data_IF_791798920500
#
_entry.id   IF_791798920500
#
_cell.length_a   1.000
_cell.length_b   1.000
_cell.length_c   1.000
_cell.angle_alpha   90.00
_cell.angle_beta   90.00
_cell.angle_gamma   90.00
#
_symmetry.space_group_name_H-M   'P 1'
#
loop_
_entity.id
_entity.type
_entity.pdbx_description
1 polymer ?
#
# COMPACT_ATOMS: atom_id res chain seq x y z
N UNK A 1 -9.52 48.19 -11.79
CA UNK A 1 -10.08 46.73 -11.09
C UNK A 1 -8.65 45.62 -11.85
N UNK A 2 -7.64 45.75 -11.55
CA UNK A 2 -6.86 44.71 -12.70
C UNK A 2 -5.72 43.90 -11.69
N UNK A 3 -5.84 43.83 -9.97
CA UNK A 3 -4.93 42.99 -9.03
C UNK A 3 -4.87 42.29 -8.74
N UNK A 4 -6.30 41.60 -8.82
CA UNK A 4 -6.84 40.53 -7.61
C UNK A 4 -6.56 38.87 -8.36
N UNK A 5 -6.43 38.79 -9.87
CA UNK A 5 -6.21 37.91 -9.80
C UNK A 5 -5.08 36.53 -10.25
N UNK A 6 -3.82 37.38 -9.67
CA UNK A 6 -2.61 36.79 -10.23
C UNK A 6 -1.94 36.32 -8.42
N UNK A 7 -2.48 36.48 -7.53
CA UNK A 7 -2.19 35.71 -6.31
C UNK A 7 -3.03 34.78 -5.24
N UNK A 8 -3.90 34.25 -6.56
CA UNK A 8 -4.30 33.02 -6.05
C UNK A 8 -3.61 31.48 -6.62
N UNK A 9 -2.99 31.99 -7.64
CA UNK A 9 -1.92 30.37 -8.07
C UNK A 9 -0.89 30.65 -7.63
N UNK A 10 -0.13 31.57 -6.54
CA UNK A 10 0.90 31.34 -5.96
C UNK A 10 0.63 31.07 -4.31
N UNK A 11 -0.58 29.87 -4.10
CA UNK A 11 -1.10 29.34 -2.59
C UNK A 11 -1.18 28.18 -2.77
N UNK A 12 -0.80 27.37 -3.71
CA UNK A 12 -0.21 25.73 -3.77
C UNK A 12 1.25 26.41 -3.41
N UNK A 13 2.01 26.08 -2.18
CA UNK A 13 3.17 25.71 -1.89
C UNK A 13 3.66 24.95 -2.49
N UNK A 14 4.62 24.81 -3.39
CA UNK A 14 5.31 23.53 -4.46
C UNK A 14 5.81 23.00 -3.10
N UNK A 15 4.82 21.76 -3.47
CA UNK A 15 5.08 21.00 -2.18
C UNK A 15 6.46 20.00 -2.81
N UNK A 16 7.91 19.90 -2.23
CA UNK A 16 8.42 19.10 -2.59
C UNK A 16 8.60 17.96 -2.88
N UNK A 17 9.26 17.86 -4.70
CA UNK A 17 8.67 16.47 -5.03
C UNK A 17 9.34 15.40 -4.19
N UNK A 18 8.62 14.62 -3.48
CA UNK A 18 9.31 13.29 -3.26
C UNK A 18 10.82 12.69 -4.03
N UNK A 19 11.46 12.26 -3.24
CA UNK A 19 12.74 12.01 -2.86
C UNK A 19 12.11 10.44 -4.00
N UNK A 20 13.17 10.04 -4.27
CA UNK A 20 13.22 8.18 -5.11
C UNK A 20 13.14 7.46 -4.55
N UNK A 21 13.32 7.51 -3.35
CA UNK A 21 13.21 6.71 -2.32
C UNK A 21 11.56 6.63 -2.19
N UNK A 22 10.88 7.66 -1.41
CA UNK A 22 9.92 7.98 -1.31
C UNK A 22 8.58 7.64 -2.18
N UNK A 23 9.28 8.01 -3.63
CA UNK A 23 8.34 7.77 -4.75
C UNK A 23 8.41 6.26 -5.20
N UNK A 24 9.61 5.71 -4.86
CA UNK A 24 9.19 4.04 -4.69
C UNK A 24 8.65 3.35 -3.89
N UNK A 25 8.60 3.88 -2.43
CA UNK A 25 7.80 3.28 -1.84
C UNK A 25 6.38 3.13 -2.00
N UNK A 26 5.85 4.94 -2.37
CA UNK A 26 4.76 5.39 -3.12
C UNK A 26 4.04 4.14 -4.16
N UNK A 27 4.90 4.22 -4.91
CA UNK A 27 4.55 3.18 -6.45
C UNK A 27 4.53 1.64 -6.04
N UNK A 28 4.90 1.20 -4.76
CA UNK A 28 4.72 -0.16 -4.39
C UNK A 28 3.76 -0.59 -3.00
N UNK A 29 3.40 0.67 -2.69
CA UNK A 29 2.03 1.19 -1.91
C UNK A 29 0.87 0.77 -2.91
N UNK A 30 0.93 1.85 -3.50
CA UNK A 30 -0.32 1.94 -4.99
C UNK A 30 -0.63 0.55 -5.52
N UNK A 31 0.61 -0.40 -6.44
CA UNK A 31 0.88 -1.87 -6.70
C UNK A 31 -0.27 -2.53 -5.70
N UNK A 32 0.57 -2.71 -4.15
CA UNK A 32 -0.48 -3.46 -3.35
C UNK A 32 -1.54 -3.18 -2.79
N UNK A 33 -2.15 -1.94 -2.83
CA UNK A 33 -3.54 -1.20 -3.06
C UNK A 33 -4.32 -2.18 -4.10
N UNK A 34 -3.99 -1.85 -5.34
CA UNK A 34 -4.53 -2.35 -6.29
C UNK A 34 -4.58 -3.87 -6.61
N UNK A 35 -3.77 -4.54 -5.33
CA UNK A 35 -3.88 -6.12 -5.29
C UNK A 35 -4.46 -6.44 -4.06
N UNK A 36 -5.31 -5.80 -3.59
CA UNK A 36 -5.97 -6.27 -2.05
C UNK A 36 -4.87 -6.46 -0.74
N UNK A 37 -3.99 -5.78 -1.17
CA UNK A 37 -2.81 -5.33 0.08
C UNK A 37 -2.47 -6.46 -0.22
N UNK A 38 -1.53 -7.15 -1.01
CA UNK A 38 -0.46 -8.34 -1.50
C UNK A 38 -0.11 -7.93 -2.70
N UNK A 39 1.37 -8.77 -2.85
CA UNK A 39 1.97 -9.18 -4.04
C UNK A 39 3.48 -10.19 -3.53
N UNK A 40 3.97 -10.42 -4.78
CA UNK A 40 5.16 -11.24 -4.43
C UNK A 40 6.20 -10.75 -5.24
N UNK A 41 7.11 -10.62 -4.35
CA UNK A 41 8.24 -9.77 -4.69
C UNK A 41 8.47 -9.55 -6.20
N UNK A 42 8.49 -10.71 -6.89
CA UNK A 42 9.30 -10.48 -7.93
C UNK A 42 8.06 -9.81 -9.13
N UNK A 43 7.19 -10.17 -9.25
CA UNK A 43 5.64 -9.32 -9.69
C UNK A 43 6.05 -7.98 -8.89
N UNK A 44 6.22 -7.69 -7.90
CA UNK A 44 6.33 -6.10 -7.70
C UNK A 44 7.47 -5.62 -8.48
N UNK A 45 8.56 -6.19 -8.14
CA UNK A 45 9.59 -5.67 -9.13
C UNK A 45 10.04 -5.81 -10.72
N UNK A 46 9.13 -6.72 -11.34
CA UNK A 46 8.63 -6.67 -12.30
C UNK A 46 8.01 -5.61 -12.81
N UNK A 47 6.67 -5.42 -12.27
CA UNK A 47 6.03 -4.12 -12.45
C UNK A 47 6.25 -2.38 -12.63
N UNK A 48 7.24 -2.59 -11.44
CA UNK A 48 8.03 -1.35 -11.11
C UNK A 48 8.98 -1.12 -12.39
N UNK A 49 9.76 -2.68 -12.99
CA UNK A 49 10.99 -2.08 -13.90
C UNK A 49 10.66 -1.52 -15.36
N UNK A 50 9.54 -2.37 -15.12
CA UNK A 50 8.84 -2.35 -16.60
C UNK A 50 8.05 -0.94 -16.70
N UNK A 51 7.46 -0.21 -16.10
CA UNK A 51 6.84 0.97 -15.52
C UNK A 51 7.80 1.74 -15.04
N UNK A 52 8.92 1.76 -15.37
CA UNK A 52 9.96 2.75 -14.78
C UNK A 52 11.23 2.38 -15.25
N UNK A 53 11.36 1.95 -16.28
CA UNK A 53 12.75 1.49 -16.90
C UNK A 53 13.88 2.56 -16.12
N UNK A 54 15.19 2.07 -15.90
CA UNK A 54 16.43 2.63 -15.67
C UNK A 54 16.19 3.75 -14.20
N UNK A 55 15.61 3.79 -13.89
CA UNK A 55 15.03 4.53 -12.87
C UNK A 55 15.32 3.67 -11.40
N UNK A 56 14.43 2.37 -11.74
CA UNK A 56 14.63 1.52 -10.45
C UNK A 56 15.26 0.23 -10.85
N UNK A 57 15.68 -0.47 -10.02
CA UNK A 57 16.37 -2.17 -10.32
C UNK A 57 15.11 -3.24 -9.39
N UNK A 58 15.17 -4.31 -9.55
CA UNK A 58 14.49 -5.26 -8.48
C UNK A 58 14.99 -5.35 -7.34
N UNK A 59 16.39 -5.09 -6.89
CA UNK A 59 17.14 -4.74 -5.92
C UNK A 59 17.02 -3.98 -5.17
N UNK A 60 16.16 -2.69 -5.45
CA UNK A 60 15.81 -1.65 -4.90
C UNK A 60 14.42 -1.98 -3.76
N UNK A 61 13.66 -2.32 -5.04
CA UNK A 61 12.32 -2.97 -4.96
C UNK A 61 12.79 -3.53 -3.52
N UNK A 62 13.36 -4.70 -3.61
CA UNK A 62 13.29 -5.49 -2.65
C UNK A 62 13.96 -5.46 -1.72
N UNK A 63 14.85 -4.31 -1.61
CA UNK A 63 15.60 -3.89 -0.77
C UNK A 63 14.50 -2.90 0.19
N UNK A 64 13.38 -1.92 -0.08
CA UNK A 64 12.04 -1.50 0.30
C UNK A 64 11.34 -2.39 0.92
N UNK A 65 10.84 -3.63 0.52
CA UNK A 65 10.12 -4.03 1.04
C UNK A 65 10.78 -5.17 2.07
N UNK A 66 12.10 -5.12 2.01
CA UNK A 66 12.68 -5.91 3.51
C UNK A 66 12.48 -4.59 4.69
N UNK A 67 13.35 -3.65 4.54
CA UNK A 67 13.82 -2.42 4.91
C UNK A 67 12.75 -1.29 5.33
N UNK A 68 11.59 -1.21 5.02
CA UNK A 68 10.21 -0.83 5.54
C UNK A 68 9.28 -1.64 6.18
N UNK A 69 9.12 -1.31 8.02
CA UNK A 69 8.11 -1.94 8.39
C UNK A 69 6.84 -2.21 8.34
N UNK A 70 6.18 -1.43 7.15
CA UNK A 70 4.93 -1.75 6.59
C UNK A 70 4.88 -2.84 5.67
N UNK A 71 5.58 -3.28 5.05
CA UNK A 71 5.91 -4.31 4.01
C UNK A 71 6.26 -5.77 5.11
N UNK A 72 5.45 -6.13 5.51
CA UNK A 72 5.17 -7.65 6.02
C UNK A 72 5.39 -9.25 5.03
N UNK A 73 5.69 -10.27 5.48
CA UNK A 73 5.97 -11.33 5.37
C UNK A 73 4.19 -11.50 5.33
N UNK A 74 3.79 -12.50 4.20
CA UNK A 74 2.09 -13.11 4.04
C UNK A 74 2.45 -14.41 4.23
N UNK A 75 1.92 -15.33 4.95
CA UNK A 75 1.37 -16.22 4.65
C UNK A 75 1.10 -17.16 3.41
N UNK A 76 1.59 -18.36 2.99
CA UNK A 76 1.08 -18.85 1.57
C UNK A 76 1.70 -19.76 1.46
N UNK A 77 0.64 -20.86 0.98
CA UNK A 77 1.29 -22.09 0.17
C UNK A 77 1.19 -22.06 -1.23
N UNK A 78 1.25 -20.98 -1.56
CA UNK A 78 0.63 -20.82 -3.13
C UNK A 78 2.75 -21.00 -3.50
N UNK A 79 3.08 -21.75 -4.39
CA UNK A 79 4.06 -22.56 -4.82
C UNK A 79 4.68 -20.97 -6.51
N UNK A 80 4.97 -20.05 -6.19
CA UNK A 80 5.06 -18.79 -6.98
C UNK A 80 6.46 -18.66 -6.56
N UNK A 81 7.06 -18.31 -7.92
CA UNK A 81 8.65 -17.62 -7.66
C UNK A 81 8.53 -15.91 -6.72
N UNK A 82 9.88 -15.92 -5.75
CA UNK A 82 9.60 -14.77 -4.75
C UNK A 82 8.60 -14.62 -3.70
N UNK A 83 9.05 -13.88 -2.46
CA UNK A 83 8.27 -13.78 -1.21
C UNK A 83 7.45 -13.22 -1.24
N UNK A 84 6.15 -13.88 -0.67
CA UNK A 84 4.56 -12.91 -1.23
C UNK A 84 4.89 -12.24 0.15
N UNK A 85 4.69 -11.06 -0.26
CA UNK A 85 4.34 -10.01 1.02
C UNK A 85 3.03 -9.27 1.25
N UNK A 86 2.81 -8.48 2.33
CA UNK A 86 1.29 -7.92 2.83
C UNK A 86 1.48 -6.52 3.05
N UNK A 87 0.79 -5.45 3.15
CA UNK A 87 0.81 -3.98 3.40
C UNK A 87 0.03 -4.33 4.80
N UNK A 88 1.12 -4.06 5.72
CA UNK A 88 0.50 -3.26 6.88
C UNK A 88 0.15 -2.10 6.70
N UNK A 89 -1.61 -1.79 6.87
CA UNK A 89 -1.79 -0.33 6.58
C UNK A 89 -1.61 0.60 8.35
N UNK A 90 -1.48 0.34 9.63
CA UNK A 90 -1.07 0.57 10.68
C UNK A 90 0.34 0.94 10.27
N UNK A 91 1.36 0.31 9.74
CA UNK A 91 2.34 0.37 9.47
C UNK A 91 2.67 1.63 8.43
N UNK A 92 1.93 1.37 7.28
CA UNK A 92 1.63 2.96 6.20
C UNK A 92 1.41 4.06 7.03
N UNK A 93 0.24 4.11 7.88
CA UNK A 93 0.05 5.39 8.47
C UNK A 93 0.84 5.82 9.16
N UNK A 94 1.92 5.04 10.20
CA UNK A 94 2.93 5.17 11.32
C UNK A 94 3.60 5.79 10.07
N UNK A 95 4.23 5.46 9.07
CA UNK A 95 5.43 5.75 7.71
C UNK A 95 4.86 7.31 7.64
N UNK A 96 3.61 7.46 7.03
CA UNK A 96 3.38 9.13 6.59
C UNK A 96 3.13 9.93 8.06
N UNK A 97 2.69 9.87 8.88
CA UNK A 97 2.96 10.46 10.20
C UNK A 97 4.35 10.93 10.63
N UNK A 98 4.94 9.92 10.78
CA UNK A 98 6.38 10.10 11.63
C UNK A 98 7.60 10.24 10.11
N UNK A 99 7.27 10.88 8.91
CA UNK A 99 8.49 11.25 8.02
C UNK A 99 8.65 12.78 8.19
N UNK A 100 9.80 12.55 7.81
CA UNK A 100 10.37 13.83 8.22
C UNK A 100 10.07 15.11 7.19
N UNK A 101 9.36 14.61 5.71
CA UNK A 101 8.92 15.22 4.94
C UNK A 101 7.38 15.32 5.49
N UNK A 102 6.80 16.43 5.93
CA UNK A 102 5.57 16.66 6.23
C UNK A 102 4.73 16.70 4.91
N UNK A 103 4.88 17.17 4.41
CA UNK A 103 4.16 16.59 2.83
C UNK A 103 3.64 15.62 2.62
N UNK A 104 4.24 14.67 2.93
CA UNK A 104 4.16 12.99 2.80
C UNK A 104 2.72 12.48 2.30
N UNK A 105 1.84 12.89 3.48
CA UNK A 105 0.73 12.84 3.70
C UNK A 105 -0.61 13.19 2.98
N UNK A 106 -0.12 14.79 2.23
CA UNK A 106 -0.58 15.32 1.20
C UNK A 106 -0.34 14.90 0.01
N UNK A 107 1.09 14.43 -0.32
CA UNK A 107 1.17 13.60 -1.34
C UNK A 107 0.69 12.81 -1.73
N UNK A 108 0.02 11.83 -0.34
CA UNK A 108 -0.53 10.47 -0.60
C UNK A 108 -1.59 10.74 -1.11
N UNK A 109 -2.57 12.06 -0.57
CA UNK A 109 -3.76 12.62 -1.02
C UNK A 109 -3.62 12.89 -2.53
N UNK A 110 -2.48 13.42 -3.01
CA UNK A 110 -2.80 13.22 -4.59
C UNK A 110 -2.42 12.62 -5.46
N UNK A 111 -2.07 11.01 -5.08
CA UNK A 111 -1.74 9.58 -5.31
C UNK A 111 -3.65 9.23 -5.32
N UNK A 112 -4.44 9.47 -4.60
CA UNK A 112 -5.16 8.75 -4.37
C UNK A 112 -5.44 7.57 -3.31
N UNK A 113 -3.98 7.14 -2.70
CA UNK A 113 -3.77 5.99 -1.89
C UNK A 113 -4.85 6.10 -0.53
N UNK A 114 -5.25 7.24 -0.07
CA UNK A 114 -6.22 7.34 1.47
C UNK A 114 -8.33 6.36 0.66
N UNK A 115 -7.82 7.09 -0.58
CA UNK A 115 -9.42 5.76 -1.17
C UNK A 115 -8.86 4.82 -1.61
N UNK A 116 -8.14 4.12 -1.56
CA UNK A 116 -8.01 2.93 -1.99
C UNK A 116 -7.62 1.99 -1.09
N UNK A 117 -6.92 2.70 0.53
CA UNK A 117 -6.59 2.26 1.67
C UNK A 117 -8.09 2.21 2.33
N UNK A 118 -9.09 2.97 2.00
CA UNK A 118 -10.40 3.01 3.03
C UNK A 118 -10.90 1.76 1.97
N UNK A 119 -11.10 1.46 0.77
CA UNK A 119 -11.63 0.68 0.18
C UNK A 119 -10.90 -0.90 0.28
N UNK A 120 -9.99 -1.03 0.53
CA UNK A 120 -9.17 -1.87 1.17
C UNK A 120 -9.25 -2.38 2.77
N UNK A 121 -10.04 -1.60 3.37
CA UNK A 121 -10.46 -1.86 4.83
C UNK A 121 -11.75 -2.56 5.26
N UNK A 122 -12.56 -1.52 3.58
CA UNK A 122 -14.03 -2.10 4.29
C UNK A 122 -14.13 -3.35 3.30
N UNK A 123 -13.05 -3.67 2.26
CA UNK A 123 -13.10 -5.40 2.00
C UNK A 123 -12.73 -6.01 3.06
N UNK A 124 -11.79 -6.42 3.49
CA UNK A 124 -11.31 -6.90 4.73
C UNK A 124 -12.52 -7.01 5.87
N UNK A 125 -13.05 -6.29 6.21
CA UNK A 125 -14.05 -6.20 7.21
C UNK A 125 -15.08 -6.82 6.55
N UNK A 126 -15.56 -6.46 5.31
CA UNK A 126 -17.07 -7.17 4.64
C UNK A 126 -16.69 -8.38 4.46
N UNK A 127 -15.31 -9.24 3.91
CA UNK A 127 -15.21 -10.27 3.53
C UNK A 127 -15.43 -11.14 5.69
N UNK A 128 -14.90 -10.66 6.64
CA UNK A 128 -14.62 -11.40 7.84
C UNK A 128 -15.88 -11.19 8.33
N UNK A 129 -17.23 -9.99 8.22
CA UNK A 129 -18.40 -10.34 8.40
C UNK A 129 -19.14 -11.54 7.70
N UNK A 130 -18.55 -11.47 6.24
CA UNK A 130 -19.80 -12.62 5.75
C UNK A 130 -18.99 -14.21 6.41
N UNK A 131 -17.79 -14.17 6.79
CA UNK A 131 -16.98 -15.52 6.90
C UNK A 131 -18.16 -15.94 8.49
N UNK A 132 -18.23 -14.57 9.54
CA UNK A 132 -18.72 -15.08 10.54
C UNK A 132 -20.20 -15.26 10.78
N UNK A 133 -20.50 -15.07 9.48
CA UNK A 133 -22.53 -14.78 9.27
C UNK A 133 -22.71 -16.45 9.15
N UNK A 134 -21.89 -17.29 9.13
CA UNK A 134 -21.54 -18.81 8.54
C UNK A 134 -21.05 -19.47 9.94
N UNK A 135 -20.84 -18.51 11.70
CA UNK A 135 -20.38 -18.99 12.25
C UNK A 135 -21.23 -19.98 13.06
N UNK A 136 -21.15 -21.25 13.66
CA UNK A 136 -22.25 -22.37 13.99
C UNK A 136 -21.02 -23.26 15.23
N UNK A 137 -21.89 -23.88 15.90
CA UNK A 137 -20.55 -25.27 16.36
C UNK A 137 -20.02 -26.09 15.36
N UNK A 138 -20.96 -26.21 14.75
CA UNK A 138 -20.23 -27.21 13.51
C UNK A 138 -19.67 -26.73 12.71
N UNK A 139 -19.14 -25.14 12.42
CA UNK A 139 -18.18 -24.91 11.31
C UNK A 139 -17.38 -23.82 11.73
N UNK A 140 -17.13 -23.99 13.23
CA UNK A 140 -15.91 -22.74 13.78
C UNK A 140 -14.65 -22.89 13.02
N UNK A 141 -14.22 -24.36 12.89
CA UNK A 141 -12.78 -24.22 12.35
C UNK A 141 -13.26 -24.06 10.89
N UNK A 142 -13.84 -24.19 10.25
CA UNK A 142 -13.83 -23.58 8.75
C UNK A 142 -13.77 -21.99 8.59
N UNK A 143 -15.08 -21.40 9.79
CA UNK A 143 -14.93 -20.38 9.69
C UNK A 143 -13.21 -19.40 10.54
N UNK A 144 -13.08 -20.09 11.23
CA UNK A 144 -11.71 -19.96 11.80
C UNK A 144 -11.12 -19.68 10.56
N UNK A 145 -10.70 -20.44 10.00
CA UNK A 145 -9.95 -20.52 8.32
C UNK A 145 -9.81 -19.83 7.65
N UNK A 146 -11.66 -18.98 7.58
CA UNK A 146 -11.48 -18.46 6.51
C UNK A 146 -11.30 -16.60 6.50
N UNK A 147 -11.53 -16.52 8.31
CA UNK A 147 -10.96 -15.28 9.04
C UNK A 147 -9.55 -15.07 8.68
N UNK A 148 -9.06 -16.46 9.43
CA UNK A 148 -7.49 -15.73 8.96
C UNK A 148 -6.47 -16.00 7.82
N UNK A 149 -7.28 -16.40 6.70
CA UNK A 149 -7.29 -16.08 5.13
C UNK A 149 -7.68 -14.86 4.82
N UNK A 150 -8.08 -14.16 5.41
CA UNK A 150 -8.59 -12.45 4.65
C UNK A 150 -7.67 -11.52 5.52
N UNK A 151 -7.18 -12.28 6.72
CA UNK A 151 -5.87 -11.28 7.96
C UNK A 151 -4.27 -11.83 7.62
N UNK A 152 -4.25 -12.59 6.97
CA UNK A 152 -2.77 -12.89 6.15
C UNK A 152 -2.10 -12.94 5.49
#
# INVERSE_FOLDING_TARGET
MQTAKKNEAAKVTASRPLDMTETLVFIIVDYMLDHDGYGFSTQISEFVVSNYPRRYTSREVVGILRNRPMFGHAQSNERRAGKKWRLDLLGWDRYLKNSRNKDLPTKAESWDLPEKVLKLKMAQIANTITALEELNPETVDTVYEAISSVWS
#
